data_IF_510876489465
#
_entry.id   IF_510876489465
#
_cell.length_a   1.000
_cell.length_b   1.000
_cell.length_c   1.000
_cell.angle_alpha   90.00
_cell.angle_beta   90.00
_cell.angle_gamma   90.00
#
_symmetry.space_group_name_H-M   'P 1'
#
loop_
_entity.id
_entity.type
_entity.pdbx_description
1 polymer ?
#
# COMPACT_ATOMS: atom_id res chain seq x y z
N UNK A 1 8.60 22.61 7.49
CA UNK A 1 8.34 21.39 7.74
C UNK A 1 7.77 20.41 6.58
N UNK A 2 8.31 19.14 6.30
CA UNK A 2 7.65 18.49 5.28
C UNK A 2 6.16 17.54 5.84
N UNK A 3 5.53 17.40 4.96
CA UNK A 3 4.23 17.41 4.94
C UNK A 3 3.67 16.05 4.11
N UNK A 4 3.35 14.95 5.14
CA UNK A 4 2.81 13.32 4.19
C UNK A 4 1.37 13.44 4.34
N UNK A 5 0.59 13.72 3.33
CA UNK A 5 -0.54 13.05 2.74
C UNK A 5 -0.85 11.61 3.30
N UNK A 6 -1.52 11.06 4.19
CA UNK A 6 -1.93 9.79 4.36
C UNK A 6 -3.56 9.91 3.87
N UNK A 7 -3.75 8.76 3.01
CA UNK A 7 -5.08 8.46 2.40
C UNK A 7 -5.78 7.69 3.30
N UNK A 8 -6.61 8.23 4.26
CA UNK A 8 -8.08 7.83 4.96
C UNK A 8 -8.63 6.69 4.41
N UNK A 9 -8.93 5.61 5.32
CA UNK A 9 -10.38 4.55 5.08
C UNK A 9 -11.27 5.64 5.16
N UNK A 10 -12.81 4.94 4.86
CA UNK A 10 -13.94 5.34 5.07
C UNK A 10 -14.59 4.59 5.41
N UNK A 11 -15.15 4.12 7.07
CA UNK A 11 -16.29 3.34 7.50
C UNK A 11 -17.41 4.00 8.15
N UNK A 12 -18.42 2.98 8.36
CA UNK A 12 -19.41 3.70 9.12
C UNK A 12 -18.90 3.39 10.77
N UNK A 13 -19.08 4.05 11.34
CA UNK A 13 -19.30 3.60 13.03
C UNK A 13 -20.54 4.49 13.53
N UNK A 14 -21.03 3.43 14.25
CA UNK A 14 -22.90 3.76 14.98
C UNK A 14 -23.55 4.68 13.31
N UNK A 15 -23.64 4.25 12.30
CA UNK A 15 -24.73 4.89 11.40
C UNK A 15 -23.89 6.21 10.67
N UNK A 16 -22.58 6.33 11.12
CA UNK A 16 -21.62 7.72 11.26
C UNK A 16 -20.57 7.34 9.81
N UNK A 17 -20.41 7.56 9.42
CA UNK A 17 -19.43 7.96 7.98
C UNK A 17 -18.11 8.17 8.55
N UNK A 18 -16.94 7.77 9.33
CA UNK A 18 -15.74 8.04 9.50
C UNK A 18 -14.66 8.01 8.75
N UNK A 19 -13.98 9.09 8.61
CA UNK A 19 -12.36 8.45 8.19
C UNK A 19 -11.65 8.60 8.82
N UNK A 20 -10.98 7.55 9.10
CA UNK A 20 -9.58 7.26 9.97
C UNK A 20 -8.18 6.61 9.24
N UNK A 21 -7.08 7.11 9.61
CA UNK A 21 -5.99 6.11 9.68
C UNK A 21 -5.56 5.68 10.56
N UNK A 22 -5.15 4.21 10.86
CA UNK A 22 -4.28 3.80 11.89
C UNK A 22 -3.05 4.49 12.88
N UNK A 23 -3.20 4.57 13.96
CA UNK A 23 -1.73 5.37 14.45
C UNK A 23 -0.84 4.92 14.14
N UNK A 24 -0.71 3.35 13.65
CA UNK A 24 0.89 3.03 13.50
C UNK A 24 1.10 3.74 12.03
N UNK A 25 -0.12 4.19 11.31
CA UNK A 25 0.58 5.42 9.99
C UNK A 25 1.25 5.97 10.29
N UNK A 26 -0.08 7.08 11.16
CA UNK A 26 0.53 8.34 11.80
C UNK A 26 1.94 9.02 12.23
N UNK A 27 2.42 7.49 12.97
CA UNK A 27 3.52 7.10 14.06
C UNK A 27 4.75 7.14 13.12
N UNK A 28 4.53 6.64 11.88
CA UNK A 28 5.22 5.92 11.04
C UNK A 28 5.68 7.01 10.44
N UNK A 29 4.62 8.34 9.89
CA UNK A 29 5.04 9.01 8.85
C UNK A 29 5.74 10.17 10.02
N UNK A 30 5.20 10.70 11.14
CA UNK A 30 5.90 11.16 12.09
C UNK A 30 7.20 10.91 12.76
N UNK A 31 7.36 9.82 13.46
CA UNK A 31 8.47 9.71 13.73
C UNK A 31 9.63 8.59 12.85
N UNK A 32 9.28 7.91 11.69
CA UNK A 32 9.72 7.16 10.78
C UNK A 32 10.45 8.12 9.85
N UNK A 33 9.36 8.75 9.34
CA UNK A 33 9.81 9.92 8.28
C UNK A 33 10.18 11.12 8.71
N UNK A 34 9.51 11.63 9.60
CA UNK A 34 10.12 13.05 10.87
C UNK A 34 9.42 14.15 10.02
N UNK A 35 8.19 13.63 9.25
CA UNK A 35 7.52 14.74 8.66
C UNK A 35 5.82 14.86 9.26
N UNK A 36 5.15 16.11 8.79
CA UNK A 36 3.90 15.98 9.26
C UNK A 36 3.14 15.54 8.84
N UNK A 37 2.04 14.36 9.52
CA UNK A 37 1.08 13.60 8.82
C UNK A 37 -0.20 14.91 8.88
N UNK A 38 -1.12 14.57 7.64
CA UNK A 38 -2.05 15.33 6.96
C UNK A 38 -2.89 14.06 6.64
N UNK A 39 -4.36 14.00 7.25
CA UNK A 39 -5.29 12.87 6.97
C UNK A 39 -5.82 13.29 5.75
N UNK A 40 -6.22 13.02 4.22
CA UNK A 40 -6.62 13.63 3.33
C UNK A 40 -8.10 12.30 3.50
N UNK A 41 -9.46 12.94 3.41
CA UNK A 41 -10.00 12.32 3.34
C UNK A 41 -10.69 11.26 1.83
N UNK A 42 -11.10 10.47 2.31
CA UNK A 42 -12.01 9.34 0.71
C UNK A 42 -13.24 9.94 0.97
N UNK A 43 -13.78 10.52 -0.41
CA UNK A 43 -15.35 10.99 -0.47
C UNK A 43 -15.82 10.30 -2.08
N UNK A 44 -17.04 10.47 -2.09
CA UNK A 44 -18.11 10.00 -2.82
C UNK A 44 -17.55 11.07 -4.21
N UNK A 45 -17.35 12.58 -4.23
CA UNK A 45 -16.82 13.08 -5.22
C UNK A 45 -15.41 12.94 -5.25
N UNK A 46 -14.70 12.84 -6.30
CA UNK A 46 -13.27 13.12 -6.68
C UNK A 46 -13.09 14.57 -5.96
N UNK A 47 -12.21 14.49 -4.79
CA UNK A 47 -11.48 15.50 -4.36
C UNK A 47 -10.40 16.55 -5.74
N UNK A 48 -10.28 17.46 -5.59
CA UNK A 48 -9.01 17.98 -6.69
C UNK A 48 -7.71 17.76 -6.51
N UNK A 49 -7.19 16.86 -6.91
CA UNK A 49 -5.69 16.55 -7.15
C UNK A 49 -4.84 16.99 -7.14
N UNK A 50 -4.83 18.43 -7.51
CA UNK A 50 -3.91 19.20 -7.60
C UNK A 50 -3.63 20.12 -6.66
N UNK A 51 -4.96 20.45 -6.04
CA UNK A 51 -4.92 20.93 -4.89
C UNK A 51 -4.04 20.19 -3.38
N UNK A 52 -4.39 18.83 -3.55
CA UNK A 52 -3.88 17.78 -2.64
C UNK A 52 -2.40 18.14 -2.83
N UNK A 53 -2.22 17.71 -4.09
CA UNK A 53 -0.24 17.35 -4.07
C UNK A 53 0.35 18.83 -4.00
N UNK A 54 -0.72 20.00 -4.04
CA UNK A 54 0.43 21.38 -3.22
C UNK A 54 0.16 21.11 -1.90
N UNK A 55 -0.31 20.91 -1.33
CA UNK A 55 -0.58 20.98 0.06
C UNK A 55 0.12 20.00 0.91
N UNK A 56 1.07 18.78 -0.19
CA UNK A 56 2.11 18.15 0.34
C UNK A 56 2.90 17.64 -0.22
N UNK A 57 4.19 17.60 0.59
CA UNK A 57 5.32 16.91 -0.15
C UNK A 57 5.15 15.56 -0.17
N UNK A 58 4.48 14.62 0.19
CA UNK A 58 4.70 13.37 -0.27
C UNK A 58 3.53 12.70 0.19
N UNK A 59 3.19 11.29 -0.25
CA UNK A 59 1.91 10.66 0.08
C UNK A 59 1.73 9.26 0.35
N UNK A 60 1.07 8.95 1.24
CA UNK A 60 1.45 7.70 1.54
C UNK A 60 -0.12 6.93 1.70
N UNK A 61 -0.38 5.98 0.91
CA UNK A 61 -1.41 4.84 1.10
C UNK A 61 -1.45 4.17 1.74
N UNK A 62 -2.64 3.69 3.46
CA UNK A 62 -2.72 2.91 3.62
C UNK A 62 -3.56 1.83 2.74
N UNK A 63 -3.10 0.56 4.11
CA UNK A 63 -3.78 -0.76 3.81
C UNK A 63 -5.14 -0.51 4.40
N UNK A 64 -6.07 -1.58 4.05
CA UNK A 64 -7.66 -1.37 4.73
C UNK A 64 -8.35 -2.77 4.77
N UNK A 65 -9.22 -3.12 5.18
CA UNK A 65 -9.58 -4.20 5.18
C UNK A 65 -10.56 -4.60 4.49
N UNK A 66 -11.17 -3.34 3.75
CA UNK A 66 -11.44 -2.99 2.29
C UNK A 66 -11.08 -3.73 0.91
N UNK A 67 -11.72 -4.32 -0.22
CA UNK A 67 -10.83 -4.76 -1.09
C UNK A 67 -10.80 -3.53 -2.49
N UNK A 68 -10.08 -3.24 -3.40
CA UNK A 68 -10.41 -2.50 -4.72
C UNK A 68 -11.54 -3.43 -5.22
N UNK A 69 -12.15 -2.36 -5.78
CA UNK A 69 -13.96 -2.59 -6.39
C UNK A 69 -13.17 -3.43 -7.98
N UNK A 70 -13.83 -4.67 -8.16
CA UNK A 70 -13.01 -5.49 -9.08
C UNK A 70 -13.60 -4.95 -10.64
N UNK A 71 -14.83 -3.64 -10.51
CA UNK A 71 -14.83 -2.90 -12.11
C UNK A 71 -14.22 -2.12 -12.55
N UNK A 72 -12.66 -1.81 -11.16
CA UNK A 72 -11.66 -0.87 -11.75
C UNK A 72 -10.24 -1.19 -12.36
N UNK A 73 -10.80 -2.79 -12.34
CA UNK A 73 -10.06 -3.75 -13.77
C UNK A 73 -10.49 -4.77 -14.39
N UNK A 74 -11.71 -4.44 -14.70
CA UNK A 74 -12.70 -4.84 -15.81
C UNK A 74 -12.96 -6.46 -15.39
N UNK A 75 -13.03 -6.62 -14.08
CA UNK A 75 -13.42 -8.25 -13.59
C UNK A 75 -15.15 -7.78 -13.23
N UNK A 76 -15.27 -8.85 -12.85
CA UNK A 76 -16.93 -9.20 -12.00
C UNK A 76 -16.59 -9.63 -10.66
N UNK A 77 -17.67 -8.71 -9.98
CA UNK A 77 -16.95 -8.67 -8.42
C UNK A 77 -17.39 -10.41 -7.74
N UNK A 78 -17.09 -10.92 -7.13
CA UNK A 78 -17.15 -12.03 -6.17
C UNK A 78 -18.13 -11.64 -5.01
N UNK A 79 -19.23 -12.51 -4.58
CA UNK A 79 -19.53 -12.54 -3.28
C UNK A 79 -18.51 -12.19 -2.22
N UNK A 80 -19.67 -11.72 -1.04
CA UNK A 80 -18.85 -11.52 0.39
C UNK A 80 -17.29 -10.97 0.47
N UNK A 81 -16.87 -10.38 -1.01
CA UNK A 81 -15.42 -9.46 -0.77
C UNK A 81 -16.52 -7.72 -0.83
N UNK A 82 -15.75 -6.96 0.73
CA UNK A 82 -15.71 -5.80 1.34
C UNK A 82 -15.18 -4.84 0.54
N UNK A 83 -15.65 -4.13 -0.07
CA UNK A 83 -15.42 -3.28 -1.02
C UNK A 83 -15.90 -1.70 -0.50
N UNK A 84 -14.66 -0.90 -1.36
CA UNK A 84 -14.99 0.91 -0.67
C UNK A 84 -14.72 1.76 -2.14
N UNK A 85 -15.94 1.20 -2.79
CA UNK A 85 -15.62 2.19 -4.01
C UNK A 85 -15.76 4.24 -3.86
N UNK A 86 -15.99 4.60 -2.80
CA UNK A 86 -15.24 5.69 -2.46
C UNK A 86 -14.16 5.98 -2.38
N UNK A 87 -13.40 5.10 -1.40
CA UNK A 87 -12.42 5.28 -1.28
C UNK A 87 -11.92 5.19 -2.58
N UNK A 88 -11.92 4.03 -3.37
CA UNK A 88 -11.16 3.56 -5.01
C UNK A 88 -11.63 5.35 -6.00
N UNK A 89 -12.75 6.06 -5.42
CA UNK A 89 -13.37 7.38 -6.17
C UNK A 89 -12.22 8.06 -6.20
N UNK A 90 -11.34 8.18 -4.64
CA UNK A 90 -10.68 9.19 -4.47
C UNK A 90 -8.77 8.84 -4.49
N UNK A 91 -8.77 7.64 -4.41
CA UNK A 91 -7.64 6.88 -4.26
C UNK A 91 -6.62 6.84 -5.81
N UNK A 92 -7.70 6.12 -6.68
CA UNK A 92 -7.37 5.69 -8.10
C UNK A 92 -6.68 7.02 -8.74
N UNK A 93 -7.72 8.37 -9.13
CA UNK A 93 -7.24 9.80 -9.14
C UNK A 93 -6.30 9.84 -8.64
N UNK A 94 -5.82 9.92 -7.52
CA UNK A 94 -4.76 10.67 -6.85
C UNK A 94 -3.68 9.82 -6.78
N UNK A 95 -3.35 8.45 -7.39
CA UNK A 95 -2.47 7.60 -7.65
C UNK A 95 -1.86 8.04 -8.89
N UNK A 96 -2.64 8.17 -9.97
CA UNK A 96 -2.33 8.69 -11.39
C UNK A 96 -1.84 9.86 -11.55
N UNK A 97 -2.10 10.90 -10.54
CA UNK A 97 -2.16 12.31 -10.76
C UNK A 97 -0.24 12.35 -9.60
N UNK A 98 -0.18 11.94 -8.81
CA UNK A 98 0.70 11.92 -8.04
C UNK A 98 2.41 10.98 -9.02
N UNK A 99 1.82 10.08 -9.25
CA UNK A 99 2.83 9.14 -10.34
C UNK A 99 3.18 10.29 -11.27
N UNK A 100 2.33 11.39 -12.16
CA UNK A 100 2.61 11.40 -13.54
C UNK A 100 3.08 12.55 -12.67
N UNK A 101 2.96 13.39 -11.85
CA UNK A 101 3.90 14.70 -11.00
C UNK A 101 4.90 14.23 -10.58
N UNK A 102 5.78 13.25 -10.44
CA UNK A 102 6.60 12.23 -9.56
C UNK A 102 6.63 13.27 -7.91
N UNK A 103 5.53 12.56 -7.67
CA UNK A 103 5.49 12.88 -5.93
C UNK A 103 5.98 12.25 -5.27
N UNK A 104 6.67 11.83 -4.39
CA UNK A 104 7.11 10.74 -3.48
C UNK A 104 5.89 10.26 -2.92
N UNK A 105 6.06 8.91 -3.04
CA UNK A 105 4.88 8.12 -2.65
C UNK A 105 5.01 6.80 -2.29
N UNK A 106 4.77 6.33 -0.93
CA UNK A 106 4.94 5.01 -0.34
C UNK A 106 3.28 4.08 -0.27
N UNK A 107 3.19 3.23 -0.98
CA UNK A 107 2.01 2.52 -1.04
C UNK A 107 1.82 1.10 -0.33
N UNK A 108 0.96 1.14 0.87
CA UNK A 108 0.90 -0.10 1.66
C UNK A 108 -0.40 -0.78 1.32
N UNK A 109 -0.06 -2.15 1.05
CA UNK A 109 -1.50 -3.35 1.35
C UNK A 109 -2.00 -3.13 0.50
N UNK A 110 -3.39 -2.60 1.34
CA UNK A 110 -4.50 -2.08 -0.02
C UNK A 110 -3.90 -0.50 -0.84
N UNK A 111 -3.41 0.05 -0.51
CA UNK A 111 -2.84 1.03 -0.98
C UNK A 111 -1.93 0.98 -2.66
N UNK A 112 -0.45 -0.63 -2.15
CA UNK A 112 0.10 -1.16 -3.17
C UNK A 112 -0.96 -1.71 -4.52
N UNK A 113 -2.12 -2.20 -3.91
CA UNK A 113 -2.96 -2.88 -5.16
C UNK A 113 -3.92 -1.78 -5.62
N UNK A 114 -4.06 -0.66 -4.74
CA UNK A 114 -4.64 0.49 -5.59
C UNK A 114 -3.89 1.04 -6.44
N UNK A 115 -2.55 0.65 -6.53
CA UNK A 115 -1.33 1.55 -7.30
C UNK A 115 -1.11 0.51 -8.52
N UNK A 116 -1.08 -0.45 -8.91
CA UNK A 116 -1.17 -1.70 -9.70
C UNK A 116 -2.68 -1.09 -10.29
N UNK A 117 -3.48 -1.08 -9.61
CA UNK A 117 -5.11 -0.65 -10.73
C UNK A 117 -5.12 0.32 -11.42
N UNK A 118 -4.35 1.14 -10.47
CA UNK A 118 -4.50 2.79 -10.63
C UNK A 118 -3.56 2.95 -11.89
N UNK A 119 -2.35 1.96 -12.58
CA UNK A 119 -1.34 2.24 -13.52
C UNK A 119 -2.38 1.52 -14.75
N UNK A 120 -3.16 0.58 -14.53
CA UNK A 120 -3.69 -0.27 -15.44
C UNK A 120 -3.45 -1.75 -15.43
N UNK A 121 -2.69 -2.27 -14.10
CA UNK A 121 -2.94 -3.54 -13.80
C UNK A 121 -4.20 -4.41 -13.02
N UNK A 122 -4.09 -5.80 -12.93
CA UNK A 122 -5.37 -6.21 -12.44
C UNK A 122 -5.13 -7.14 -11.50
N UNK A 123 -5.85 -7.34 -10.77
CA UNK A 123 -6.09 -8.24 -8.92
C UNK A 123 -6.72 -9.70 -9.02
N UNK A 124 -6.58 -10.54 -8.59
CA UNK A 124 -6.88 -11.68 -8.04
C UNK A 124 -7.41 -11.21 -6.59
N UNK A 125 -8.41 -11.45 -7.06
CA UNK A 125 -9.50 -11.44 -6.19
C UNK A 125 -9.61 -12.23 -4.77
N UNK A 126 -9.79 -13.42 -4.59
CA UNK A 126 -9.13 -14.18 -3.37
C UNK A 126 -7.88 -14.88 -3.92
N UNK A 127 -6.96 -14.59 -3.40
CA UNK A 127 -5.21 -15.58 -4.25
C UNK A 127 -4.98 -16.58 -3.35
N UNK A 128 -5.97 -16.67 -2.28
CA UNK A 128 -6.17 -18.21 -1.31
C UNK A 128 -6.55 -19.30 -2.19
N UNK A 129 -7.57 -19.23 -3.15
CA UNK A 129 -8.48 -20.07 -3.80
C UNK A 129 -7.45 -20.62 -5.08
N UNK A 130 -6.09 -19.83 -5.08
CA UNK A 130 -5.48 -19.72 -6.55
C UNK A 130 -4.95 -21.44 -6.34
N UNK A 131 -4.88 -22.40 -7.24
CA UNK A 131 -3.87 -23.43 -7.14
C UNK A 131 -2.24 -23.35 -6.66
N UNK A 132 -1.50 -23.73 -5.67
CA UNK A 132 -0.02 -23.40 -5.82
C UNK A 132 0.09 -21.56 -5.46
N UNK A 133 -0.77 -21.29 -4.73
CA UNK A 133 -0.56 -20.33 -3.68
C UNK A 133 -0.54 -20.28 -2.38
N UNK A 134 0.28 -19.52 -1.30
CA UNK A 134 0.27 -20.29 -0.04
C UNK A 134 -1.01 -18.73 0.30
N UNK A 135 -1.55 -18.98 1.35
CA UNK A 135 -2.62 -18.45 2.13
C UNK A 135 -2.09 -17.30 2.58
N UNK A 136 -2.30 -16.06 2.23
CA UNK A 136 -1.78 -14.88 2.72
C UNK A 136 -2.82 -13.60 3.63
N UNK A 137 -3.50 -14.66 3.95
CA UNK A 137 -4.79 -14.01 5.12
C UNK A 137 -4.16 -14.15 6.56
N UNK A 138 -4.70 -13.08 7.64
CA UNK A 138 -4.08 -13.20 8.79
C UNK A 138 -4.92 -15.03 9.66
N UNK A 139 -4.12 -14.76 10.22
CA UNK A 139 -5.07 -16.17 11.22
C UNK A 139 -6.04 -15.63 11.77
N UNK A 140 -6.92 -16.03 11.81
CA UNK A 140 -8.89 -16.07 12.09
C UNK A 140 -8.48 -15.76 13.71
N UNK A 141 -9.18 -15.37 14.46
CA UNK A 141 -9.27 -15.04 15.66
C UNK A 141 -8.15 -15.24 17.15
N UNK A 142 -7.32 -14.41 16.05
CA UNK A 142 -5.71 -14.30 16.86
C UNK A 142 -6.05 -12.57 17.43
N UNK A 143 -4.86 -12.64 18.41
CA UNK A 143 -4.91 -11.23 18.75
C UNK A 143 -3.77 -10.51 17.90
N UNK A 144 -3.84 -8.74 17.63
CA UNK A 144 -3.46 -8.18 16.56
C UNK A 144 -1.86 -8.72 16.48
N UNK A 145 -0.98 -8.75 17.64
CA UNK A 145 0.49 -9.16 17.42
C UNK A 145 0.62 -10.47 16.95
N UNK A 146 -0.61 -11.37 16.48
CA UNK A 146 -0.36 -12.51 15.90
C UNK A 146 -0.48 -12.41 14.71
N UNK A 147 -2.10 -11.44 14.17
CA UNK A 147 -2.39 -11.24 13.06
C UNK A 147 -1.33 -10.28 12.22
N UNK A 148 -0.46 -9.53 12.84
CA UNK A 148 1.21 -8.66 11.97
C UNK A 148 1.92 -9.45 12.30
N UNK A 149 1.76 -10.80 12.78
CA UNK A 149 3.57 -11.39 13.28
C UNK A 149 4.23 -11.89 11.62
N UNK A 150 5.47 -12.11 11.23
CA UNK A 150 6.26 -12.36 10.71
C UNK A 150 5.30 -13.70 9.39
N UNK A 151 4.91 -14.11 8.57
CA UNK A 151 4.19 -14.85 8.17
C UNK A 151 5.24 -15.92 6.87
N UNK A 152 5.46 -14.84 5.88
CA UNK A 152 6.92 -15.83 5.08
C UNK A 152 7.82 -15.04 4.46
N UNK A 153 8.98 -15.42 4.24
CA UNK A 153 10.08 -14.42 3.34
C UNK A 153 9.62 -14.04 1.77
N UNK A 154 10.38 -12.85 2.40
CA UNK A 154 10.26 -12.06 0.30
C UNK A 154 11.67 -12.30 -0.28
N UNK A 155 11.69 -12.46 -1.40
CA UNK A 155 13.07 -12.39 -2.05
C UNK A 155 12.81 -10.78 -2.89
N UNK A 156 13.78 -10.21 -2.59
CA UNK A 156 14.11 -8.82 -3.54
C UNK A 156 14.83 -9.09 -5.02
N UNK A 157 14.40 -8.26 -5.53
CA UNK A 157 15.42 -8.00 -6.97
C UNK A 157 16.47 -7.47 -6.75
N UNK A 158 17.17 -8.04 -7.63
CA UNK A 158 19.03 -7.65 -7.35
C UNK A 158 19.04 -6.78 -8.07
N UNK A 159 19.65 -5.54 -6.94
CA UNK A 159 19.55 -3.73 -7.44
C UNK A 159 18.88 -3.29 -7.49
N UNK A 160 17.24 -4.15 -6.78
CA UNK A 160 16.13 -3.14 -6.48
C UNK A 160 15.98 -2.13 -5.84
N UNK A 161 14.75 -1.47 -5.37
CA UNK A 161 14.65 -0.43 -4.63
C UNK A 161 14.95 -1.09 -3.06
N UNK A 162 14.31 -2.03 -2.82
CA UNK A 162 14.63 -2.49 -1.60
C UNK A 162 15.84 -3.07 -1.09
N UNK A 163 16.55 -3.82 -2.12
CA UNK A 163 17.86 -4.33 -1.59
C UNK A 163 18.89 -2.94 -1.78
N UNK A 164 18.65 -1.67 -2.43
CA UNK A 164 19.48 -0.80 -2.02
C UNK A 164 19.29 -0.38 -0.55
N UNK A 165 18.05 -0.30 -0.30
CA UNK A 165 17.38 0.20 0.84
C UNK A 165 18.07 0.08 2.33
N UNK A 166 17.84 -1.57 2.19
CA UNK A 166 18.17 -2.34 3.35
C UNK A 166 19.09 -2.91 3.30
N UNK A 167 20.00 -3.29 2.18
CA UNK A 167 21.11 -3.93 2.03
C UNK A 167 21.10 -5.55 2.20
N UNK A 168 19.53 -6.06 2.04
CA UNK A 168 19.48 -7.23 1.97
C UNK A 168 18.83 -7.65 0.91
N UNK A 169 18.70 -9.07 0.61
CA UNK A 169 18.20 -10.15 -0.34
C UNK A 169 16.82 -10.60 -0.62
N UNK A 170 16.78 -10.79 1.20
CA UNK A 170 15.82 -11.53 1.49
C UNK A 170 14.66 -11.02 2.96
N UNK A 171 13.89 -10.92 3.20
CA UNK A 171 13.22 -10.80 4.68
C UNK A 171 11.65 -11.16 4.86
N UNK A 172 11.69 -11.66 5.82
CA UNK A 172 10.21 -12.28 6.58
C UNK A 172 9.78 -10.60 6.95
N UNK A 173 8.59 -11.08 6.33
CA UNK A 173 7.04 -9.90 6.09
C UNK A 173 5.72 -10.39 6.77
N UNK A 174 5.11 -9.60 7.27
CA UNK A 174 4.05 -9.96 7.86
C UNK A 174 2.82 -10.18 6.49
N UNK A 175 1.58 -10.62 6.69
CA UNK A 175 0.79 -10.85 5.81
C UNK A 175 -0.68 -10.93 5.62
N UNK A 176 -1.36 -10.22 5.82
CA UNK A 176 -2.68 -9.75 6.08
C UNK A 176 -3.83 -9.42 4.65
N UNK A 177 -3.73 -9.80 3.66
CA UNK A 177 -4.49 -9.62 1.94
C UNK A 177 -5.04 -10.91 1.33
N UNK A 178 -6.20 -10.79 1.33
CA UNK A 178 -7.19 -11.44 0.22
C UNK A 178 -6.45 -11.27 -1.44
N UNK A 179 -6.95 -9.95 -1.37
CA UNK A 179 -6.42 -9.69 -3.25
C UNK A 179 -4.72 -9.61 -3.29
N UNK A 180 -4.92 -10.32 -4.69
CA UNK A 180 -2.49 -9.91 -4.96
C UNK A 180 -2.72 -9.78 -6.45
N UNK A 181 -1.80 -8.96 -6.85
CA UNK A 181 -1.52 -8.70 -8.28
C UNK A 181 -1.60 -10.13 -9.23
N UNK A 182 -2.40 -9.65 -9.89
CA UNK A 182 -2.46 -10.95 -11.24
C UNK A 182 -1.90 -10.50 -12.42
N UNK A 183 -1.72 -9.21 -12.91
CA UNK A 183 -1.30 -8.54 -13.71
C UNK A 183 -0.29 -7.07 -13.51
N UNK A 184 0.68 -7.46 -13.85
CA UNK A 184 1.62 -6.34 -13.25
C UNK A 184 1.15 -5.06 -14.18
N UNK A 185 1.12 -3.89 -13.96
CA UNK A 185 0.60 -2.78 -14.63
C UNK A 185 1.91 -2.37 -15.23
N UNK A 186 1.82 -1.54 -16.49
CA UNK A 186 2.80 -0.93 -17.07
C UNK A 186 4.04 -0.14 -16.56
N UNK A 187 4.98 -0.18 -16.49
CA UNK A 187 6.14 0.86 -15.77
C UNK A 187 6.24 0.64 -14.90
N UNK A 188 5.56 -0.59 -13.93
CA UNK A 188 5.88 -0.93 -12.22
C UNK A 188 6.88 -2.50 -12.57
N UNK A 189 7.80 -2.22 -11.93
CA UNK A 189 8.49 -3.37 -11.70
C UNK A 189 8.57 -4.26 -10.34
N UNK A 190 8.44 -5.46 -10.43
CA UNK A 190 8.42 -6.60 -9.27
C UNK A 190 9.75 -6.09 -7.88
N UNK A 191 9.70 -5.56 -7.21
CA UNK A 191 11.01 -5.23 -6.13
C UNK A 191 10.67 -6.38 -5.04
N UNK A 192 9.91 -7.50 -4.88
CA UNK A 192 10.04 -8.68 -4.01
C UNK A 192 8.85 -9.21 -4.51
N UNK A 193 9.37 -10.46 -4.55
CA UNK A 193 8.62 -12.16 -4.50
C UNK A 193 7.86 -13.10 -3.59
N UNK A 194 6.90 -13.41 -2.83
CA UNK A 194 6.47 -14.30 -2.21
C UNK A 194 7.11 -15.82 -2.40
N UNK A 195 7.51 -16.75 -1.91
CA UNK A 195 7.84 -18.22 -2.33
C UNK A 195 6.92 -19.00 -3.37
N UNK A 196 5.47 -18.44 -3.14
CA UNK A 196 4.74 -18.84 -4.25
C UNK A 196 4.40 -18.21 -5.59
N UNK A 197 5.47 -17.33 -5.70
CA UNK A 197 5.85 -16.36 -7.07
C UNK A 197 4.41 -15.07 -6.94
N UNK A 198 4.04 -14.93 -5.65
CA UNK A 198 3.25 -13.34 -5.60
C UNK A 198 3.57 -12.50 -5.31
N UNK A 199 3.51 -11.54 -5.89
CA UNK A 199 4.30 -10.19 -5.84
C UNK A 199 3.99 -9.35 -4.82
N UNK A 200 5.00 -9.14 -4.01
CA UNK A 200 5.23 -8.00 -2.76
C UNK A 200 5.44 -6.59 -2.78
N UNK A 201 6.19 -6.60 -3.64
CA UNK A 201 6.51 -4.91 -3.78
C UNK A 201 6.76 -4.49 -5.15
N UNK A 202 6.58 -2.90 -5.44
CA UNK A 202 6.74 -2.75 -7.07
C UNK A 202 7.62 -1.43 -6.32
N UNK A 203 7.93 -1.39 -7.35
CA UNK A 203 8.59 0.32 -7.77
C UNK A 203 8.01 0.53 -9.28
N UNK A 204 8.51 2.18 -9.67
CA UNK A 204 8.26 2.36 -11.26
C UNK A 204 9.64 2.96 -12.06
N UNK A 205 9.62 2.61 -13.18
CA UNK A 205 11.12 2.63 -14.21
C UNK A 205 11.38 3.65 -14.15
N UNK A 206 10.43 4.17 -14.31
CA UNK A 206 10.45 5.56 -14.97
C UNK A 206 9.69 7.00 -14.00
N UNK A 207 10.20 6.45 -12.58
CA UNK A 207 9.98 7.53 -11.23
C UNK A 207 10.91 8.50 -11.45
N UNK A 208 10.46 9.66 -11.17
CA UNK A 208 10.94 11.26 -10.97
C UNK A 208 11.61 11.27 -9.69
N UNK A 209 10.79 10.44 -8.57
CA UNK A 209 10.54 10.34 -7.36
C UNK A 209 10.79 9.20 -6.77
N UNK A 210 10.83 9.14 -5.53
CA UNK A 210 10.55 7.87 -4.72
C UNK A 210 9.14 7.49 -4.95
N UNK A 211 8.87 5.95 -5.50
CA UNK A 211 7.81 5.29 -5.65
C UNK A 211 8.23 3.61 -5.26
N UNK A 212 7.35 3.52 -3.93
CA UNK A 212 6.89 2.45 -3.83
C UNK A 212 6.09 1.84 -3.24
N UNK A 213 5.79 0.78 -3.49
CA UNK A 213 4.34 -0.41 -3.15
C UNK A 213 5.02 -1.59 -2.49
N UNK A 214 3.99 -1.82 -1.34
CA UNK A 214 4.80 -2.82 -0.65
C UNK A 214 3.48 -3.69 0.29
N UNK A 215 2.89 -5.12 -0.05
CA UNK A 215 1.80 -5.74 0.19
C UNK A 215 1.51 -5.68 1.61
N UNK A 216 2.85 -5.82 2.44
CA UNK A 216 2.76 -6.29 3.95
C UNK A 216 2.78 -5.34 4.25
N UNK A 217 2.87 -4.78 5.91
CA UNK A 217 2.68 -3.41 6.87
C UNK A 217 3.81 -3.29 7.35
N UNK A 218 4.68 -2.48 7.38
CA UNK A 218 5.73 -1.75 7.46
C UNK A 218 5.47 -1.04 8.21
N UNK A 219 4.74 -0.51 8.81
CA UNK A 219 3.98 0.79 9.67
C UNK A 219 3.68 -0.27 11.27
N UNK A 220 3.55 -1.03 11.01
CA UNK A 220 3.23 -1.97 12.05
C UNK A 220 4.72 -2.31 13.39
N UNK A 221 4.86 -1.76 14.41
CA UNK A 221 5.47 -1.63 15.21
C UNK A 221 7.20 -1.31 14.14
N UNK A 222 7.06 -0.13 13.26
CA UNK A 222 8.05 -0.09 12.37
C UNK A 222 9.46 -0.04 13.01
N UNK A 223 9.79 0.65 13.60
CA UNK A 223 10.76 1.13 15.05
C UNK A 223 11.54 0.16 15.28
N UNK A 224 10.91 -1.18 15.55
CA UNK A 224 11.46 -2.78 15.46
C UNK A 224 11.97 -4.03 14.64
N UNK A 225 11.31 -3.58 13.26
CA UNK A 225 12.02 -3.93 11.86
C UNK A 225 13.17 -3.07 11.27
N UNK A 226 14.13 -3.35 11.02
CA UNK A 226 14.94 -2.81 10.56
C UNK A 226 14.68 -2.69 8.79
N UNK A 227 14.06 -3.80 8.26
CA UNK A 227 13.39 -3.15 6.79
C UNK A 227 12.34 -1.97 6.63
N UNK A 228 11.51 -2.51 7.84
CA UNK A 228 10.59 -0.73 7.60
C UNK A 228 11.43 0.47 8.04
N UNK A 229 12.01 0.48 9.28
CA UNK A 229 13.24 1.54 9.21
C UNK A 229 13.85 1.91 7.88
N UNK A 230 14.26 1.16 7.19
CA UNK A 230 14.77 1.54 5.82
C UNK A 230 13.90 2.05 4.71
N UNK A 231 12.55 1.66 4.50
CA UNK A 231 11.73 1.90 3.78
C UNK A 231 11.31 3.71 3.90
N UNK A 232 10.56 3.66 5.57
CA UNK A 232 10.18 4.72 6.02
C UNK A 232 11.86 5.66 5.62
N UNK A 233 12.96 5.89 6.17
CA UNK A 233 13.77 6.45 5.49
C UNK A 233 14.28 6.74 4.51
N UNK A 234 13.86 5.53 3.46
CA UNK A 234 14.14 6.08 1.91
C UNK A 234 12.76 6.82 1.80
N UNK A 235 11.94 6.97 1.95
CA UNK A 235 10.86 7.87 1.62
C UNK A 235 10.97 9.04 2.14
N UNK A 236 11.28 9.30 3.27
CA UNK A 236 11.98 10.71 4.09
C UNK A 236 13.32 11.20 3.20
N UNK A 237 14.12 10.73 2.64
CA UNK A 237 15.22 11.29 1.85
C UNK A 237 14.74 11.86 0.17
N UNK A 238 13.29 11.66 -0.03
CA UNK A 238 12.50 11.71 -1.27
C UNK A 238 11.93 12.97 -1.05
N UNK A 239 11.54 13.31 0.31
CA UNK A 239 10.60 14.41 0.59
C UNK A 239 11.36 15.90 0.19
#
# INVERSE_FOLDING_TARGET
MKRVGIVADRRLFDGMAVHQANDEYVAAVRDGVGAMPVIIPSTDRPLDTAAILSMVDGLLFTGAPSNVAPSQYGAGARPGTELDEVRDATTLPLLRAATKAGMPLLAICRGFQELNVALGGSLHQHLHELPGRLDHREPQNASRDAEYAQAHPVTFAQDGVLARLSGLRQAMVNSLHHQGVDRLAPGLQAEALAPDGQIEAVSHSGAKAFLLGVQWHPEWRFAEDPLSCAIFAGFARAL
#
